data_IF_963662018575
#
_entry.id   IF_963662018575
#
_cell.length_a   1.000
_cell.length_b   1.000
_cell.length_c   1.000
_cell.angle_alpha   90.00
_cell.angle_beta   90.00
_cell.angle_gamma   90.00
#
_symmetry.space_group_name_H-M   'P 1'
#
loop_
_entity.id
_entity.type
_entity.pdbx_description
1 polymer ?
#
# COMPACT_ATOMS: atom_id res chain seq x y z
N UNK A 1 16.76 -2.14 -1.28
CA UNK A 1 16.11 -1.47 -0.55
C UNK A 1 14.87 -2.01 0.01
N UNK A 2 13.69 -2.70 -1.17
CA UNK A 2 12.35 -3.35 -1.05
C UNK A 2 13.15 -4.74 -0.28
N UNK A 3 14.15 -5.56 -0.72
CA UNK A 3 14.42 -6.61 0.08
C UNK A 3 14.60 -6.38 1.12
N UNK A 4 14.85 -5.05 1.82
CA UNK A 4 15.80 -4.68 3.41
C UNK A 4 14.43 -3.95 3.84
N UNK A 5 13.00 -4.38 3.77
CA UNK A 5 12.27 -3.70 4.61
C UNK A 5 11.68 -4.47 5.65
N UNK A 6 11.50 -4.07 6.73
CA UNK A 6 11.23 -4.37 8.18
C UNK A 6 9.89 -5.73 7.61
N UNK A 7 10.25 -7.02 7.59
CA UNK A 7 9.28 -8.17 8.11
C UNK A 7 7.94 -7.04 8.20
N UNK A 8 7.00 -7.57 7.54
CA UNK A 8 5.50 -7.16 8.31
C UNK A 8 5.33 -7.96 10.04
N UNK A 9 4.85 -7.65 10.73
CA UNK A 9 4.73 -7.75 12.19
C UNK A 9 3.26 -7.77 12.24
N UNK A 10 2.79 -9.62 12.12
CA UNK A 10 1.77 -9.40 11.92
C UNK A 10 1.06 -9.37 13.11
N UNK A 11 -0.34 -8.21 13.36
CA UNK A 11 -0.90 -7.94 14.65
C UNK A 11 -2.22 -8.22 14.57
N UNK A 12 -2.58 -9.67 13.93
CA UNK A 12 -3.41 -10.42 14.02
C UNK A 12 -4.74 -10.20 13.70
N UNK A 13 -5.60 -9.06 13.37
CA UNK A 13 -6.49 -8.40 12.10
C UNK A 13 -6.35 -7.59 11.06
N UNK A 14 -7.11 -7.69 10.19
CA UNK A 14 -6.91 -7.64 8.63
C UNK A 14 -6.61 -5.51 8.83
N UNK A 15 -7.91 -5.10 9.82
CA UNK A 15 -7.85 -4.10 9.91
C UNK A 15 -6.04 -3.48 10.80
N UNK A 16 -5.77 -3.87 11.64
CA UNK A 16 -4.81 -3.51 12.20
C UNK A 16 -3.27 -3.61 11.68
N UNK A 17 -3.22 -4.76 10.51
CA UNK A 17 -2.15 -5.05 9.41
C UNK A 17 -1.91 -4.09 8.15
N UNK A 18 -3.39 -3.68 8.04
CA UNK A 18 -3.57 -2.44 7.19
C UNK A 18 -3.12 -0.60 7.76
N UNK A 19 -3.64 -0.85 8.37
CA UNK A 19 -3.40 0.43 9.72
C UNK A 19 -1.49 0.67 9.53
N UNK A 20 -1.33 -0.88 9.87
CA UNK A 20 0.56 -0.68 9.86
C UNK A 20 1.23 -0.39 8.53
N UNK A 21 0.80 -0.90 7.34
CA UNK A 21 1.38 -0.77 6.25
C UNK A 21 1.17 0.66 5.85
N UNK A 22 -0.17 1.03 5.64
CA UNK A 22 -0.61 2.77 5.72
C UNK A 22 0.11 4.01 6.47
N UNK A 23 0.27 3.63 7.33
CA UNK A 23 1.40 4.28 8.59
C UNK A 23 3.17 3.93 7.84
N UNK A 24 3.20 2.99 7.30
CA UNK A 24 4.56 2.44 6.95
C UNK A 24 4.40 3.16 5.35
N UNK A 25 3.68 3.42 4.54
CA UNK A 25 3.95 4.30 4.16
C UNK A 25 3.93 5.56 3.72
N UNK A 26 3.03 6.26 4.84
CA UNK A 26 2.72 7.11 5.19
C UNK A 26 4.22 8.12 5.72
N UNK A 27 4.80 7.00 6.50
CA UNK A 27 6.31 8.00 7.23
C UNK A 27 7.14 7.91 6.25
N UNK A 28 7.08 7.03 4.86
CA UNK A 28 8.10 6.51 3.75
C UNK A 28 7.80 7.84 2.95
N UNK A 29 6.95 7.95 2.76
CA UNK A 29 6.28 9.66 1.88
C UNK A 29 6.51 10.99 2.62
N UNK A 30 6.14 10.87 3.77
CA UNK A 30 6.44 12.02 4.40
C UNK A 30 7.65 12.75 4.62
N UNK A 31 8.70 11.29 4.86
CA UNK A 31 10.03 11.63 5.07
C UNK A 31 10.96 12.69 4.47
N UNK A 32 11.62 13.18 4.47
CA UNK A 32 12.50 14.88 3.47
C UNK A 32 13.20 14.22 2.77
N UNK A 33 13.62 12.74 3.04
CA UNK A 33 14.87 12.38 2.01
C UNK A 33 14.14 11.45 0.92
N UNK A 34 13.25 10.62 1.79
CA UNK A 34 12.36 9.35 0.74
C UNK A 34 11.79 9.77 0.36
N UNK A 35 10.78 11.01 0.81
CA UNK A 35 9.38 11.69 -0.12
C UNK A 35 10.28 12.26 -1.15
N UNK A 36 11.17 12.91 -1.41
CA UNK A 36 12.09 13.31 -2.22
C UNK A 36 12.67 12.50 -3.39
N UNK A 37 13.24 11.47 -2.91
CA UNK A 37 13.57 10.32 -3.77
C UNK A 37 12.25 10.01 -4.43
N UNK A 38 11.14 9.45 -3.47
CA UNK A 38 9.69 8.78 -4.44
C UNK A 38 9.41 9.40 -5.75
N UNK A 39 9.27 11.01 -5.33
CA UNK A 39 8.98 11.88 -6.41
C UNK A 39 9.37 11.77 -7.85
N UNK A 40 10.73 11.80 -7.01
CA UNK A 40 12.11 11.96 -8.44
C UNK A 40 11.97 10.84 -9.30
N UNK A 41 11.62 9.51 -8.89
CA UNK A 41 11.73 8.35 -9.25
C UNK A 41 10.59 8.25 -10.04
N UNK A 42 9.43 8.57 -10.02
CA UNK A 42 7.92 8.71 -10.27
C UNK A 42 7.97 9.15 -11.31
N UNK A 43 8.60 10.51 -11.74
CA UNK A 43 8.89 11.06 -12.22
C UNK A 43 9.86 10.81 -13.40
N UNK A 44 10.81 10.27 -13.36
CA UNK A 44 11.83 9.48 -14.37
C UNK A 44 10.68 8.84 -14.77
N UNK A 45 10.43 7.52 -14.03
CA UNK A 45 9.87 6.71 -14.70
C UNK A 45 8.70 6.69 -16.09
N UNK A 46 8.01 8.29 -15.78
CA UNK A 46 6.80 9.07 -16.77
C UNK A 46 7.53 8.89 -18.25
N UNK A 47 9.32 9.02 -18.48
CA UNK A 47 9.70 9.32 -19.55
C UNK A 47 10.98 8.53 -19.72
N UNK A 48 11.27 7.46 -18.86
CA UNK A 48 12.32 6.54 -19.07
C UNK A 48 12.04 5.21 -18.86
N UNK A 49 11.54 4.19 -19.73
CA UNK A 49 10.85 2.98 -19.96
C UNK A 49 11.61 1.98 -18.97
N UNK A 50 13.16 2.11 -18.39
CA UNK A 50 14.29 1.17 -17.96
C UNK A 50 13.62 1.88 -16.34
N UNK A 51 13.51 2.64 -16.28
CA UNK A 51 12.74 3.77 -14.59
C UNK A 51 12.27 2.92 -14.48
N UNK A 52 10.86 3.12 -15.63
CA UNK A 52 9.50 2.78 -15.36
C UNK A 52 9.36 0.61 -14.78
N UNK A 53 10.29 -0.09 -15.74
CA UNK A 53 10.50 -1.17 -15.31
C UNK A 53 10.44 -1.46 -14.24
N UNK A 54 11.78 -0.64 -13.34
CA UNK A 54 12.56 -1.01 -12.15
C UNK A 54 11.49 -0.32 -11.12
N UNK A 55 10.61 0.80 -10.89
CA UNK A 55 9.30 1.28 -10.66
C UNK A 55 8.27 -0.01 -10.23
N UNK A 56 8.07 -0.31 -11.66
CA UNK A 56 7.19 -1.48 -10.99
C UNK A 56 7.32 -2.69 -10.46
N UNK A 57 8.88 -3.52 -11.08
CA UNK A 57 9.01 -4.12 -10.02
C UNK A 57 9.64 -3.94 -8.43
N UNK A 58 9.67 -2.89 -7.66
CA UNK A 58 9.78 -2.34 -6.76
C UNK A 58 8.33 -2.44 -6.18
N UNK A 59 7.14 -2.21 -7.02
CA UNK A 59 5.95 -1.89 -6.15
C UNK A 59 5.60 -3.84 -6.15
N UNK A 60 5.53 -4.27 -7.55
CA UNK A 60 5.18 -5.68 -6.92
C UNK A 60 5.96 -6.29 -5.91
N UNK A 61 6.95 -6.19 -5.70
CA UNK A 61 7.83 -7.08 -4.45
C UNK A 61 6.58 -5.98 -2.94
N UNK A 62 6.79 -5.07 -2.87
CA UNK A 62 6.16 -4.23 -1.76
C UNK A 62 4.79 -5.18 -1.62
N UNK A 63 4.00 -4.62 -2.76
CA UNK A 63 2.72 -5.76 -2.65
C UNK A 63 2.58 -6.84 -2.34
N UNK A 64 3.26 -8.05 -3.16
CA UNK A 64 3.27 -9.35 -2.63
C UNK A 64 3.66 -9.19 -0.87
N UNK A 65 5.13 -8.69 -0.46
CA UNK A 65 5.22 -8.36 0.54
C UNK A 65 3.90 -8.53 1.89
N UNK A 66 2.93 -7.54 1.71
CA UNK A 66 1.83 -7.16 1.95
C UNK A 66 0.94 -7.78 2.09
N UNK A 67 0.24 -8.58 1.11
CA UNK A 67 -0.42 -9.13 0.47
C UNK A 67 -0.98 -10.79 1.22
N UNK A 68 -0.16 -11.34 2.18
CA UNK A 68 -0.10 -12.34 3.07
C UNK A 68 -1.10 -11.75 4.34
N UNK A 69 -1.00 -10.60 4.41
CA UNK A 69 -1.98 -9.96 5.57
C UNK A 69 -4.20 -10.59 5.04
N UNK A 70 -4.38 -9.93 3.85
CA UNK A 70 -5.16 -10.13 3.42
C UNK A 70 -5.00 -11.81 3.19
N UNK A 71 -4.31 -12.51 2.70
CA UNK A 71 -4.90 -14.33 2.53
C UNK A 71 -4.69 -14.51 3.82
N UNK A 72 -4.46 -14.71 4.66
CA UNK A 72 -4.56 -14.91 6.25
C UNK A 72 -5.75 -14.01 7.09
N UNK A 73 -6.35 -12.97 6.18
CA UNK A 73 -7.48 -12.65 6.86
C UNK A 73 -8.70 -13.36 6.24
N UNK A 74 -8.96 -13.78 4.82
CA UNK A 74 -9.48 -14.97 3.85
C UNK A 74 -9.70 -15.96 4.34
N UNK A 75 -8.78 -16.76 5.19
CA UNK A 75 -8.34 -18.09 5.84
C UNK A 75 -9.07 -18.11 6.98
N UNK A 76 -9.21 -16.84 7.95
CA UNK A 76 -9.45 -16.63 9.41
C UNK A 76 -11.40 -16.49 9.08
N UNK A 77 -11.58 -16.48 7.82
CA UNK A 77 -13.14 -15.97 7.22
C UNK A 77 -13.37 -14.27 7.69
N UNK A 78 -12.41 -13.43 7.60
CA UNK A 78 -12.65 -11.91 8.10
C UNK A 78 -13.16 -11.16 6.48
N UNK A 79 -12.82 -11.95 5.38
CA UNK A 79 -12.87 -11.50 3.91
C UNK A 79 -13.38 -12.77 3.46
N UNK A 80 -14.39 -12.40 2.01
CA UNK A 80 -14.74 -13.58 1.06
C UNK A 80 -13.80 -13.87 0.41
N UNK A 81 -13.90 -15.51 0.30
CA UNK A 81 -13.11 -16.34 -0.40
C UNK A 81 -13.01 -15.52 -1.87
N UNK A 82 -11.63 -15.43 -2.51
CA UNK A 82 -11.45 -15.18 -3.86
C UNK A 82 -11.14 -13.59 -3.78
N UNK A 83 -10.94 -13.13 -2.68
CA UNK A 83 -10.73 -11.44 -2.57
C UNK A 83 -9.22 -11.69 -3.27
N UNK A 84 -8.88 -10.61 -3.83
CA UNK A 84 -7.32 -10.37 -4.59
C UNK A 84 -7.00 -9.71 -3.54
N UNK A 85 -5.59 -10.16 -3.02
CA UNK A 85 -5.08 -9.80 -1.98
C UNK A 85 -4.09 -8.57 -1.78
N UNK A 86 -3.68 -9.12 -3.22
CA UNK A 86 -2.90 -7.63 -4.58
C UNK A 86 -3.57 -6.22 -4.34
N UNK A 87 -5.01 -6.10 -4.89
CA UNK A 87 -5.60 -5.48 -4.91
C UNK A 87 -6.47 -4.57 -3.73
N UNK A 88 -6.69 -5.26 -2.68
CA UNK A 88 -6.68 -4.60 -1.04
C UNK A 88 -5.76 -3.97 -1.15
N UNK A 89 -4.26 -4.55 -0.61
CA UNK A 89 -3.07 -3.29 -0.63
C UNK A 89 -2.89 -1.92 -1.38
N UNK A 90 -2.63 -2.67 -3.12
CA UNK A 90 -3.17 -1.22 -3.79
C UNK A 90 -4.15 0.17 -3.62
N UNK A 91 -5.22 -0.12 -2.90
CA UNK A 91 -6.20 0.28 -2.76
C UNK A 91 -6.07 0.92 -1.48
N UNK A 92 -4.87 0.59 -0.44
CA UNK A 92 -4.43 1.27 0.70
C UNK A 92 -3.56 2.00 0.03
N UNK A 93 -2.72 2.27 -0.91
CA UNK A 93 -1.40 2.87 -1.47
C UNK A 93 -1.86 4.34 -1.62
N UNK A 94 -2.80 4.13 -2.82
CA UNK A 94 -2.94 4.57 -4.12
C UNK A 94 -3.81 5.74 -3.32
N UNK A 95 -4.41 6.26 -2.74
CA UNK A 95 -4.78 7.51 -2.00
C UNK A 95 -3.61 8.27 -1.16
N UNK A 96 -2.86 7.95 -0.57
CA UNK A 96 -1.57 8.15 -0.09
C UNK A 96 -0.78 8.60 -1.40
N UNK A 97 -0.53 8.33 -2.69
CA UNK A 97 0.30 8.54 -3.71
C UNK A 97 -1.04 9.90 -4.46
N UNK A 98 -2.12 9.68 -4.55
CA UNK A 98 -3.19 10.26 -4.97
C UNK A 98 -2.54 11.92 -4.61
N UNK A 99 -2.77 12.49 -2.75
CA UNK A 99 -1.83 13.19 -2.51
C UNK A 99 -0.68 13.70 -2.63
N UNK A 100 0.56 12.73 -2.22
CA UNK A 100 1.75 13.01 -2.64
C UNK A 100 1.75 13.85 -4.57
N UNK A 101 1.53 13.44 -5.14
CA UNK A 101 1.81 13.70 -6.76
C UNK A 101 1.01 14.32 -7.25
N UNK A 102 -0.54 14.33 -7.28
CA UNK A 102 -1.81 14.69 -8.15
C UNK A 102 -2.39 15.93 -6.99
N UNK A 103 -2.96 15.83 -5.64
CA UNK A 103 -3.94 17.09 -5.18
C UNK A 103 -3.06 17.81 -4.08
N UNK A 104 -1.82 17.29 -3.87
CA UNK A 104 -1.03 17.80 -2.74
C UNK A 104 -1.90 18.37 -1.73
N UNK A 105 -2.96 17.84 -1.59
CA UNK A 105 -3.54 17.71 -0.05
C UNK A 105 -2.79 17.25 1.03
N UNK A 106 -2.88 17.26 2.75
CA UNK A 106 -2.76 16.33 3.82
C UNK A 106 -2.37 15.62 3.56
N UNK A 107 -1.14 14.91 3.95
CA UNK A 107 -0.38 13.80 4.38
C UNK A 107 -0.37 13.40 6.21
N UNK A 108 -1.24 13.10 6.47
CA UNK A 108 -0.79 12.95 7.95
C UNK A 108 -1.87 11.53 8.42
N UNK A 109 -1.55 11.07 9.50
CA UNK A 109 -1.68 9.77 9.65
C UNK A 109 -3.44 9.38 9.65
N UNK A 110 -4.26 10.52 10.12
CA UNK A 110 -5.73 9.90 9.95
C UNK A 110 -5.58 9.94 8.53
N UNK A 111 -5.10 10.57 7.61
CA UNK A 111 -5.37 9.92 5.94
C UNK A 111 -4.85 8.59 5.75
N UNK A 112 -3.47 8.31 6.34
CA UNK A 112 -2.93 6.82 6.45
C UNK A 112 -4.30 5.94 6.76
N UNK A 113 -4.65 6.16 8.00
CA UNK A 113 -6.09 5.11 8.93
C UNK A 113 -7.06 5.28 7.90
N UNK A 114 -7.26 6.49 7.66
CA UNK A 114 -8.91 6.21 6.70
C UNK A 114 -8.45 5.63 5.51
N UNK A 115 -7.34 5.32 4.85
CA UNK A 115 -6.94 4.89 3.61
C UNK A 115 -7.00 3.37 3.97
N UNK A 116 -6.77 2.73 5.35
CA UNK A 116 -6.77 1.28 5.35
C UNK A 116 -8.00 0.82 5.81
N UNK A 117 -8.75 1.79 6.37
CA UNK A 117 -10.16 1.21 6.84
C UNK A 117 -11.18 1.81 5.62
N UNK A 118 -10.80 1.99 4.78
CA UNK A 118 -11.79 1.99 3.44
C UNK A 118 -11.24 0.97 2.66
N UNK A 119 -10.06 0.66 2.22
CA UNK A 119 -9.86 -0.37 1.87
C UNK A 119 -10.23 -1.77 2.37
N UNK A 120 -10.09 -2.01 4.05
CA UNK A 120 -10.69 -3.17 4.95
C UNK A 120 -12.11 -3.46 4.56
N UNK A 121 -13.24 -2.14 4.49
CA UNK A 121 -14.66 -2.42 4.67
C UNK A 121 -14.84 -2.59 3.12
N UNK A 122 -14.35 -1.79 1.70
CA UNK A 122 -14.23 -2.53 0.67
C UNK A 122 -13.65 -4.18 0.59
N UNK A 123 -13.13 -4.28 1.03
CA UNK A 123 -12.46 -5.64 0.90
C UNK A 123 -13.50 -6.55 1.71
N UNK A 124 -14.07 -6.35 2.63
CA UNK A 124 -15.41 -7.09 3.03
C UNK A 124 -16.14 -7.42 2.37
N UNK A 125 -16.66 -6.12 2.19
CA UNK A 125 -18.02 -5.93 0.88
C UNK A 125 -17.76 -6.81 -0.83
N UNK A 126 -17.01 -7.81 -0.40
CA UNK A 126 -16.56 -8.13 -1.58
C UNK A 126 -16.06 -7.45 -3.17
N UNK A 127 -15.55 -6.31 -2.44
CA UNK A 127 -15.35 -5.15 -3.45
C UNK A 127 -14.28 -5.84 -4.62
N UNK A 128 -13.50 -6.77 -4.23
CA UNK A 128 -12.06 -7.19 -4.56
C UNK A 128 -12.36 -8.51 -4.99
N UNK A 129 -13.56 -8.85 -4.93
CA UNK A 129 -12.92 -10.65 -5.41
C UNK A 129 -13.15 -10.30 -6.73
N UNK A 130 -11.82 -11.80 -7.37
CA UNK A 130 -12.33 -11.93 -8.76
C UNK A 130 -11.77 -13.41 -8.97
#
# INVERSE_FOLDING_TARGET
>A
MAEQSSPRTAVGSLAEDLRANARLVLKTLTDPRQGALFRSVIAAATCDERTARALHRFYAIRIKEWSGCVTEAVERGELPAGTDPDEVIRAVSAPLYYRLLASGDPLDEATADRAADAAAAAARAGAYVS
#
